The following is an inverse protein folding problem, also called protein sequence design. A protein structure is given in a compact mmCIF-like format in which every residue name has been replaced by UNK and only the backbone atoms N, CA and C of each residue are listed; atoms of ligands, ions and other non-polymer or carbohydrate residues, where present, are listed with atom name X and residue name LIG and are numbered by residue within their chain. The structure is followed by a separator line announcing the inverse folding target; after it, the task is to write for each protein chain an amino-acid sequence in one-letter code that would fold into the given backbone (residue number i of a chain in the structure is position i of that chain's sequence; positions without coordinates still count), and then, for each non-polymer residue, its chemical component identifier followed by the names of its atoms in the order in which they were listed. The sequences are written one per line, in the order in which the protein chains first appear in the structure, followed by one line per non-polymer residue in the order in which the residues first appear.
data_IF_292931309165
#
_entry.id   IF_292931309165
#
_cell.length_a   1.000
_cell.length_b   1.000
_cell.length_c   1.000
_cell.angle_alpha   90.00
_cell.angle_beta   90.00
_cell.angle_gamma   90.00
#
_symmetry.space_group_name_H-M   'P 1'
#
loop_
_entity.id
_entity.type
_entity.pdbx_description
1 polymer ?
#
# COMPACT_ATOMS: atom_id res chain seq x y z
N UNK A 1 -44.03 18.56 3.59
CA UNK A 1 -44.70 17.52 2.37
C UNK A 1 -42.64 16.88 1.91
N UNK A 2 -42.95 15.76 1.94
CA UNK A 2 -42.07 15.36 1.37
C UNK A 2 -42.07 14.85 0.31
N UNK A 3 -40.71 15.33 -0.27
CA UNK A 3 -40.85 14.35 -1.36
C UNK A 3 -39.74 13.20 -1.81
N UNK A 4 -40.44 11.92 -2.33
CA UNK A 4 -40.06 10.70 -2.60
C UNK A 4 -39.06 10.66 -3.68
N UNK A 5 -37.97 9.50 -3.43
CA UNK A 5 -37.27 8.72 -4.35
C UNK A 5 -37.53 7.50 -4.81
N UNK A 6 -37.64 7.11 -5.71
CA UNK A 6 -37.89 5.98 -6.70
C UNK A 6 -37.85 5.04 -6.31
N UNK A 7 -38.92 3.64 -6.50
CA UNK A 7 -38.23 2.39 -5.49
C UNK A 7 -37.73 1.41 -6.95
N UNK A 8 -36.52 0.77 -6.37
CA UNK A 8 -35.74 0.15 -6.98
C UNK A 8 -36.85 -1.23 -7.36
N UNK A 9 -36.24 -1.54 -8.95
CA UNK A 9 -36.70 -2.46 -9.85
C UNK A 9 -35.88 -3.84 -9.38
N UNK A 10 -37.08 -4.30 -8.20
CA UNK A 10 -36.12 -5.65 -7.91
C UNK A 10 -36.75 -7.01 -9.02
N UNK A 11 -35.88 -7.35 -9.68
CA UNK A 11 -35.56 -8.66 -10.57
C UNK A 11 -36.15 -9.93 -9.51
N UNK A 12 -36.79 -10.60 -10.35
CA UNK A 12 -37.59 -11.71 -9.60
C UNK A 12 -36.61 -12.77 -10.27
N UNK A 13 -36.22 -13.39 -9.67
CA UNK A 13 -35.70 -14.91 -10.10
C UNK A 13 -36.03 -16.15 -9.42
N UNK A 14 -36.90 -16.27 -10.59
CA UNK A 14 -38.11 -17.53 -10.53
C UNK A 14 -37.01 -18.80 -10.20
N UNK A 15 -36.60 -19.36 -9.10
CA UNK A 15 -37.06 -20.90 -8.75
C UNK A 15 -37.83 -21.14 -8.31
N UNK A 16 -39.20 -22.46 -8.61
CA UNK A 16 -40.29 -23.16 -7.86
C UNK A 16 -39.88 -24.17 -7.35
N UNK A 17 -40.17 -24.40 -5.90
CA UNK A 17 -41.14 -25.98 -6.40
C UNK A 17 -42.11 -25.89 -5.31
N UNK A 18 -43.34 -26.85 -5.30
CA UNK A 18 -43.93 -27.47 -4.84
C UNK A 18 -44.63 -26.67 -3.23
N UNK A 19 -46.27 -26.63 -3.62
CA UNK A 19 -47.37 -26.61 -2.78
C UNK A 19 -46.73 -27.75 -1.32
N UNK A 20 -46.82 -27.06 -0.25
CA UNK A 20 -47.36 -27.47 1.06
C UNK A 20 -48.06 -26.63 1.74
N UNK A 21 -49.66 -26.48 1.45
CA UNK A 21 -50.03 -25.54 2.54
C UNK A 21 -49.62 -25.90 4.67
N UNK A 22 -49.16 -25.67 5.18
CA UNK A 22 -48.73 -25.16 6.48
C UNK A 22 -48.73 -23.88 6.58
N UNK A 23 -49.58 -23.87 7.57
CA UNK A 23 -49.43 -21.78 7.96
C UNK A 23 -47.98 -21.29 8.07
N UNK A 24 -48.06 -20.12 7.13
CA UNK A 24 -47.14 -19.28 6.53
C UNK A 24 -46.83 -18.42 8.01
N UNK A 25 -45.96 -19.05 9.09
CA UNK A 25 -45.24 -18.29 9.77
C UNK A 25 -44.62 -17.39 8.46
N UNK A 26 -44.10 -16.13 9.25
CA UNK A 26 -43.16 -15.74 8.34
C UNK A 26 -41.52 -15.82 8.68
N UNK A 27 -41.03 -16.62 7.39
CA UNK A 27 -40.13 -17.19 7.88
C UNK A 27 -38.79 -15.89 7.57
N UNK A 28 -38.45 -15.41 8.72
CA UNK A 28 -37.57 -14.47 8.54
C UNK A 28 -36.26 -15.21 7.93
N UNK A 29 -35.70 -14.41 6.65
CA UNK A 29 -34.69 -14.84 5.62
C UNK A 29 -33.59 -14.77 6.77
N UNK A 30 -33.20 -15.86 6.91
CA UNK A 30 -31.38 -15.56 7.69
C UNK A 30 -30.36 -15.01 6.61
N UNK A 31 -30.24 -13.95 7.98
CA UNK A 31 -28.53 -13.35 7.27
C UNK A 31 -27.52 -14.03 6.89
N UNK A 32 -27.08 -13.73 5.18
CA UNK A 32 -26.01 -14.53 4.93
C UNK A 32 -24.71 -14.37 5.55
N UNK A 33 -23.54 -15.40 6.15
CA UNK A 33 -22.72 -14.97 6.31
C UNK A 33 -21.50 -14.04 6.07
N UNK A 34 -21.83 -13.28 5.08
CA UNK A 34 -21.20 -12.54 4.18
C UNK A 34 -21.52 -11.43 4.20
N UNK A 35 -22.62 -10.88 4.55
CA UNK A 35 -23.29 -9.64 4.90
C UNK A 35 -23.38 -9.55 6.69
N UNK A 36 -23.06 -10.38 7.65
CA UNK A 36 -22.52 -10.16 8.73
C UNK A 36 -20.97 -9.67 9.10
N UNK A 37 -21.56 -8.62 9.48
CA UNK A 37 -20.11 -7.73 9.61
C UNK A 37 -19.83 -8.67 11.19
N UNK A 38 -20.08 -8.60 12.19
CA UNK A 38 -19.96 -9.42 13.64
C UNK A 38 -19.09 -10.76 13.25
N UNK A 39 -19.70 -11.67 12.17
CA UNK A 39 -18.99 -12.60 11.91
C UNK A 39 -17.32 -12.66 10.97
N UNK A 40 -17.86 -11.63 10.26
CA UNK A 40 -16.34 -11.36 9.25
C UNK A 40 -15.38 -10.67 10.00
N UNK A 41 -15.40 -10.10 11.21
CA UNK A 41 -14.48 -10.14 12.03
C UNK A 41 -14.03 -11.11 12.76
N UNK A 42 -14.87 -12.43 12.84
CA UNK A 42 -13.66 -12.84 13.10
C UNK A 42 -12.67 -14.80 13.14
N UNK A 43 -12.07 -15.35 13.51
CA UNK A 43 -11.08 -16.33 13.02
C UNK A 43 -11.31 -17.04 11.81
N UNK A 44 -12.45 -17.77 12.30
CA UNK A 44 -13.13 -18.47 10.86
C UNK A 44 -13.10 -17.72 9.69
N UNK A 45 -13.94 -16.27 9.81
CA UNK A 45 -14.21 -15.47 9.05
C UNK A 45 -12.82 -15.36 8.43
N UNK A 46 -11.19 -15.31 8.72
CA UNK A 46 -10.12 -14.57 8.27
C UNK A 46 -9.70 -15.75 6.78
N UNK A 47 -9.79 -16.95 7.73
CA UNK A 47 -9.84 -17.83 5.85
C UNK A 47 -10.63 -17.70 4.82
N UNK A 48 -11.78 -16.86 4.80
CA UNK A 48 -12.55 -16.83 3.17
C UNK A 48 -11.71 -14.95 2.89
N UNK A 49 -11.65 -14.26 4.08
CA UNK A 49 -10.83 -13.27 3.62
C UNK A 49 -9.85 -13.56 2.65
N UNK A 50 -8.71 -14.32 3.25
CA UNK A 50 -7.74 -15.05 2.73
C UNK A 50 -8.07 -15.22 1.39
N UNK A 51 -8.99 -16.33 1.06
CA UNK A 51 -9.34 -16.64 -0.01
C UNK A 51 -9.42 -15.53 -1.33
N UNK A 52 -10.32 -14.34 -0.55
CA UNK A 52 -10.97 -13.80 -1.29
C UNK A 52 -9.79 -13.02 -2.06
N UNK A 53 -8.33 -12.36 -1.07
CA UNK A 53 -7.26 -11.77 -1.20
C UNK A 53 -6.83 -12.61 -2.62
N UNK A 54 -6.49 -13.57 -2.32
CA UNK A 54 -5.84 -14.58 -3.63
C UNK A 54 -6.69 -14.50 -4.91
N UNK A 55 -8.01 -14.90 -4.60
CA UNK A 55 -9.32 -15.04 -6.19
C UNK A 55 -9.02 -13.22 -7.06
N UNK A 56 -9.25 -12.42 -6.18
CA UNK A 56 -9.30 -10.96 -6.17
C UNK A 56 -8.20 -10.83 -7.52
N UNK A 57 -6.53 -11.00 -6.70
CA UNK A 57 -5.92 -10.35 -7.46
C UNK A 57 -5.53 -11.42 -8.39
N UNK A 58 -5.50 -12.69 -8.64
CA UNK A 58 -5.68 -13.75 -10.25
C UNK A 58 -6.54 -13.46 -10.99
N UNK A 59 -8.00 -12.88 -10.62
CA UNK A 59 -8.51 -12.23 -11.73
C UNK A 59 -8.35 -11.04 -12.13
N UNK A 60 -8.13 -10.02 -11.50
CA UNK A 60 -7.75 -8.96 -11.86
C UNK A 60 -6.50 -9.01 -12.70
N UNK A 61 -5.50 -9.71 -12.75
CA UNK A 61 -4.38 -9.97 -13.25
C UNK A 61 -4.80 -10.54 -14.80
N UNK A 62 -5.83 -11.72 -14.91
CA UNK A 62 -6.94 -11.97 -15.59
C UNK A 62 -7.13 -11.03 -16.81
N UNK A 63 -7.70 -10.01 -16.21
CA UNK A 63 -8.45 -9.15 -16.94
C UNK A 63 -7.71 -8.10 -17.49
N UNK A 64 -6.46 -8.04 -16.96
CA UNK A 64 -5.54 -6.85 -17.67
C UNK A 64 -4.85 -7.89 -18.90
N UNK A 65 -4.40 -9.16 -18.75
CA UNK A 65 -3.96 -9.31 -19.66
C UNK A 65 -2.65 -9.17 -19.68
N UNK A 66 -1.58 -9.42 -18.40
CA UNK A 66 -0.79 -9.17 -18.25
C UNK A 66 -0.07 -10.60 -18.73
N UNK A 67 0.95 -9.68 -19.97
CA UNK A 67 1.87 -10.28 -20.95
C UNK A 67 2.65 -11.43 -19.78
N UNK A 68 3.52 -10.93 -19.42
CA UNK A 68 4.99 -11.19 -18.44
C UNK A 68 4.96 -10.54 -17.28
N UNK A 69 5.11 -11.07 -16.14
CA UNK A 69 5.65 -10.38 -14.45
C UNK A 69 6.89 -10.66 -14.35
N UNK A 70 7.70 -9.72 -14.12
CA UNK A 70 9.37 -9.92 -13.70
C UNK A 70 9.21 -9.18 -11.92
N UNK A 71 9.50 -10.31 -11.11
CA UNK A 71 9.38 -9.63 -9.65
C UNK A 71 11.47 -9.51 -9.28
N UNK A 72 10.97 -8.41 -8.75
CA UNK A 72 12.11 -7.75 -8.34
C UNK A 72 12.17 -7.56 -6.28
N UNK A 73 13.02 -8.11 -5.88
CA UNK A 73 13.25 -7.93 -4.71
C UNK A 73 14.43 -6.72 -4.19
N UNK A 74 14.00 -5.88 -3.43
CA UNK A 74 14.99 -5.24 -2.67
C UNK A 74 14.30 -4.63 -1.26
N UNK A 75 15.17 -3.80 -0.67
CA UNK A 75 15.19 -3.25 0.69
C UNK A 75 14.29 -1.76 0.48
N UNK A 76 13.35 -1.82 1.35
CA UNK A 76 12.87 -0.80 1.37
C UNK A 76 12.82 0.21 2.04
N UNK A 77 14.37 0.50 2.63
CA UNK A 77 15.59 1.36 2.61
C UNK A 77 16.44 2.11 1.39
N UNK A 78 16.25 1.73 0.57
CA UNK A 78 17.15 2.20 -0.71
C UNK A 78 16.62 3.32 -1.07
N UNK A 79 17.40 4.54 -1.65
CA UNK A 79 17.28 5.53 -1.68
C UNK A 79 17.81 5.88 -3.26
N UNK A 80 17.75 6.35 -3.91
CA UNK A 80 18.34 7.10 -5.22
C UNK A 80 19.21 7.87 -4.62
N UNK A 81 20.35 8.08 -5.59
CA UNK A 81 21.47 8.66 -5.24
C UNK A 81 21.11 10.60 -4.93
N UNK A 82 20.12 11.30 -5.77
CA UNK A 82 19.47 12.25 -5.48
C UNK A 82 18.81 12.33 -4.08
N UNK A 83 17.57 11.73 -3.84
CA UNK A 83 17.15 11.49 -2.25
C UNK A 83 18.44 11.27 -1.16
N UNK A 84 19.58 10.50 -1.35
CA UNK A 84 20.16 10.12 -0.34
C UNK A 84 20.94 11.48 -0.71
N UNK A 85 21.69 12.32 -1.57
CA UNK A 85 22.18 13.59 -1.56
C UNK A 85 21.32 14.83 -0.90
N UNK A 86 19.86 15.11 -1.16
CA UNK A 86 19.21 15.56 -0.50
C UNK A 86 18.77 16.03 1.26
N UNK A 87 18.65 14.67 1.43
CA UNK A 87 18.51 13.95 3.01
C UNK A 87 19.83 14.48 3.75
N UNK A 88 21.06 14.00 3.01
CA UNK A 88 22.19 14.20 3.48
C UNK A 88 22.44 15.87 3.89
N UNK A 89 22.33 16.66 2.52
CA UNK A 89 22.56 17.61 2.56
C UNK A 89 21.81 18.77 3.73
N UNK A 90 20.09 18.71 3.73
CA UNK A 90 19.24 19.01 4.87
C UNK A 90 20.00 18.47 6.54
N UNK A 91 19.87 17.25 6.24
CA UNK A 91 20.37 16.87 7.84
C UNK A 91 21.76 17.85 8.18
N UNK A 92 23.19 17.68 7.09
CA UNK A 92 23.85 18.39 7.50
C UNK A 92 23.82 19.99 7.89
N UNK A 93 23.04 20.49 6.80
CA UNK A 93 22.32 21.60 7.11
C UNK A 93 21.56 22.06 8.71
N UNK A 94 20.91 20.88 8.81
CA UNK A 94 20.68 21.42 10.42
C UNK A 94 21.38 20.94 11.56
N UNK A 95 22.17 20.10 11.28
CA UNK A 95 23.18 19.88 12.23
C UNK A 95 24.41 21.58 12.80
N UNK A 96 24.91 21.70 10.98
CA UNK A 96 25.19 23.14 11.00
C UNK A 96 24.25 24.29 11.63
N UNK A 97 23.29 24.91 11.81
CA UNK A 97 22.25 25.36 12.65
C UNK A 97 22.33 25.02 14.15
N UNK A 98 22.05 24.08 14.08
CA UNK A 98 22.14 23.66 15.82
C UNK A 98 23.34 23.79 16.69
N UNK A 99 24.36 23.76 15.75
CA UNK A 99 26.24 23.91 16.04
C UNK A 99 26.67 25.44 16.09
N UNK A 100 25.97 26.04 15.19
CA UNK A 100 26.18 27.82 14.65
C UNK A 100 25.33 28.62 15.48
N UNK A 101 24.37 28.45 16.46
CA UNK A 101 23.75 29.08 17.24
C UNK A 101 24.11 29.63 18.17
N UNK A 102 25.35 30.28 18.28
CA UNK A 102 25.72 31.70 18.80
C UNK A 102 25.66 33.30 17.75
N UNK A 103 24.21 33.48 18.58
CA UNK A 103 24.12 34.32 18.67
C UNK A 103 22.57 35.66 18.57
N UNK A 104 22.22 36.24 19.51
CA UNK A 104 22.01 37.73 19.62
C UNK A 104 20.64 37.87 19.76
N UNK A 105 20.22 38.09 20.71
CA UNK A 105 18.39 38.57 21.34
C UNK A 105 17.84 37.20 21.74
N UNK A 106 17.75 37.13 23.25
CA UNK A 106 16.74 36.84 23.95
C UNK A 106 16.72 35.33 24.08
N UNK A 107 17.29 34.58 25.40
CA UNK A 107 17.06 33.84 26.42
C UNK A 107 16.73 32.13 26.30
N UNK A 108 16.83 31.62 25.42
CA UNK A 108 16.67 30.06 25.34
C UNK A 108 18.09 29.74 24.90
N UNK A 109 18.40 28.34 25.83
CA UNK A 109 19.51 27.97 25.74
C UNK A 109 19.56 27.26 24.51
N UNK A 110 20.32 27.37 22.94
CA UNK A 110 19.88 26.73 21.96
C UNK A 110 21.35 26.01 21.55
N UNK A 111 20.86 24.76 22.55
CA UNK A 111 22.64 23.88 22.40
C UNK A 111 21.89 22.61 23.21
N UNK A 112 20.49 21.97 22.66
CA UNK A 112 20.07 20.65 22.70
C UNK A 112 20.83 19.44 22.97
N UNK A 113 21.57 19.32 23.69
CA UNK A 113 22.54 18.22 23.21
C UNK A 113 21.98 17.01 22.04
N UNK A 114 20.79 16.71 23.01
CA UNK A 114 19.90 15.73 22.51
C UNK A 114 19.70 15.68 21.00
N UNK A 115 19.40 17.15 20.62
CA UNK A 115 18.55 16.98 19.23
C UNK A 115 20.12 17.45 18.07
N UNK A 116 21.20 17.12 19.00
CA UNK A 116 22.64 17.32 18.10
C UNK A 116 22.83 15.92 17.79
N UNK A 117 23.11 14.83 19.06
CA UNK A 117 23.00 13.69 18.70
C UNK A 117 22.21 12.88 18.32
N UNK A 118 21.14 13.40 17.54
CA UNK A 118 19.99 12.98 16.75
C UNK A 118 19.98 13.41 15.81
N UNK A 119 20.52 14.17 15.09
CA UNK A 119 21.23 14.22 13.71
C UNK A 119 22.52 13.97 13.48
N UNK A 120 23.36 13.65 14.49
CA UNK A 120 24.46 13.05 14.72
C UNK A 120 24.16 11.40 13.84
N UNK A 121 23.20 10.64 14.75
CA UNK A 121 22.49 9.51 14.52
C UNK A 121 22.04 9.38 13.58
N UNK A 122 21.18 10.31 12.66
CA UNK A 122 20.93 10.51 11.37
C UNK A 122 21.31 10.56 10.18
N UNK A 123 22.62 11.35 10.14
CA UNK A 123 23.49 11.69 9.73
C UNK A 123 24.27 9.91 9.22
N UNK A 124 24.92 9.31 10.67
CA UNK A 124 25.65 8.49 9.91
C UNK A 124 24.54 6.96 9.85
N UNK A 125 23.64 7.00 9.72
CA UNK A 125 22.41 6.19 9.02
C UNK A 125 22.54 6.36 7.78
N UNK A 126 22.05 7.39 7.76
CA UNK A 126 22.55 7.71 6.00
C UNK A 126 23.45 7.15 5.08
N UNK A 127 25.00 7.69 6.17
CA UNK A 127 25.98 7.10 5.46
C UNK A 127 26.20 6.19 5.45
N UNK A 128 25.62 4.99 6.43
CA UNK A 128 25.50 3.69 6.41
C UNK A 128 24.90 3.22 5.06
N UNK A 129 23.74 3.88 4.24
CA UNK A 129 23.08 3.73 3.42
C UNK A 129 23.52 3.90 1.93
N UNK A 130 24.76 4.95 1.51
CA UNK A 130 24.92 5.33 0.73
C UNK A 130 25.11 4.59 -0.53
N UNK A 131 26.00 3.19 -0.29
CA UNK A 131 25.91 2.19 -0.74
C UNK A 131 24.94 1.72 -1.38
N UNK A 132 23.65 1.60 -0.53
CA UNK A 132 22.25 1.49 -1.14
C UNK A 132 21.78 1.89 -2.66
N UNK A 133 22.32 3.03 -2.85
CA UNK A 133 21.90 3.93 -4.25
C UNK A 133 22.70 3.55 -5.23
N UNK A 134 23.38 2.90 -5.13
CA UNK A 134 24.18 2.53 -6.64
C UNK A 134 23.36 1.16 -6.94
N UNK A 135 22.97 0.38 -6.47
CA UNK A 135 21.95 -1.02 -6.16
C UNK A 135 20.40 -0.23 -7.11
N UNK A 136 19.80 0.64 -6.28
CA UNK A 136 18.71 1.51 -6.72
C UNK A 136 18.55 1.98 -7.77
N UNK A 137 19.95 2.34 -8.45
CA UNK A 137 20.12 2.66 -10.02
C UNK A 137 20.51 0.99 -10.90
N UNK A 138 21.12 0.64 -10.76
CA UNK A 138 21.42 -0.26 -11.15
C UNK A 138 19.64 -1.60 -11.68
N UNK A 139 18.88 -1.78 -10.59
CA UNK A 139 17.79 -2.25 -10.88
C UNK A 139 17.01 -1.16 -11.61
N UNK A 140 17.30 -0.53 -11.53
CA UNK A 140 15.94 0.36 -12.28
C UNK A 140 16.26 0.50 -14.19
N UNK A 141 17.91 0.87 -13.86
CA UNK A 141 18.34 0.36 -15.09
C UNK A 141 17.96 -1.39 -15.60
N UNK A 142 18.00 -1.67 -15.04
CA UNK A 142 18.11 -2.99 -15.46
C UNK A 142 16.22 -3.27 -15.83
N UNK A 143 15.34 -3.14 -14.97
CA UNK A 143 14.37 -3.45 -14.91
C UNK A 143 13.31 -2.18 -16.36
N UNK A 144 14.16 -1.13 -16.33
CA UNK A 144 13.84 -0.58 -17.83
C UNK A 144 14.19 -0.99 -18.36
N UNK A 145 15.14 -1.77 -18.97
CA UNK A 145 15.82 -2.67 -20.02
C UNK A 145 14.68 -3.53 -20.44
N UNK A 146 14.26 -4.28 -19.34
CA UNK A 146 13.47 -5.95 -19.45
C UNK A 146 12.20 -5.43 -20.37
N UNK A 147 11.58 -4.03 -19.54
CA UNK A 147 10.76 -3.67 -19.91
C UNK A 147 10.35 -3.07 -21.38
N UNK A 148 11.20 -2.45 -22.07
CA UNK A 148 11.87 -2.01 -23.30
C UNK A 148 12.20 -3.47 -23.89
N UNK A 149 12.50 -4.16 -23.79
CA UNK A 149 12.75 -5.83 -24.40
C UNK A 149 11.36 -6.26 -24.27
N UNK A 150 10.33 -6.46 -23.65
CA UNK A 150 8.66 -6.77 -23.82
C UNK A 150 8.11 -5.98 -24.78
N UNK A 151 8.49 -4.99 -25.18
CA UNK A 151 7.86 -4.64 -26.41
C UNK A 151 8.59 -4.83 -27.78
N UNK A 152 9.63 -5.56 -27.76
CA UNK A 152 10.12 -6.08 -28.87
C UNK A 152 9.43 -7.12 -29.89
N UNK A 153 9.36 -7.18 -30.92
CA UNK A 153 8.55 -9.06 -31.16
C UNK A 153 9.40 -10.27 -30.96
N UNK A 154 10.57 -10.20 -30.74
CA UNK A 154 11.25 -11.28 -30.28
C UNK A 154 10.91 -11.63 -29.10
N UNK A 155 10.45 -10.72 -27.69
CA UNK A 155 9.76 -10.97 -26.55
C UNK A 155 8.52 -11.03 -26.51
N UNK A 156 7.34 -10.89 -27.82
CA UNK A 156 6.17 -11.45 -27.71
C UNK A 156 5.93 -12.55 -28.89
N UNK A 157 6.71 -13.00 -29.43
CA UNK A 157 6.58 -14.50 -30.36
C UNK A 157 6.84 -15.38 -29.49
#
# INVERSE_FOLDING_TARGET
MSSTAPPERNSQSTNGNSNTTDAAKDVTATKKSYANNAWLQTAPARQVRMLCEYLEARDRLRQQRILATFLVFGTARSLTHDQWNSRMNEATARLRLLKNGKNESEGASVNDPEAVLAVEREIGDLRRLEWLCFFSEKVTKLTRRLAEWLMTAEARA
#
